data_IF_178628595290
#
_entry.id   IF_178628595290
#
_cell.length_a   1.000
_cell.length_b   1.000
_cell.length_c   1.000
_cell.angle_alpha   90.00
_cell.angle_beta   90.00
_cell.angle_gamma   90.00
#
_symmetry.space_group_name_H-M   'P 1'
#
loop_
_entity.id
_entity.type
_entity.pdbx_description
1 polymer ?
#
# COMPACT_ATOMS: atom_id res chain seq x y z
N UNK A 1 57.03 56.76 52.33
CA UNK A 1 55.88 56.90 52.99
C UNK A 1 54.97 56.26 51.99
N UNK A 2 54.39 54.85 51.89
CA UNK A 2 53.28 54.13 51.01
C UNK A 2 52.00 54.68 51.22
N UNK A 3 51.36 54.91 49.96
CA UNK A 3 49.58 55.79 50.08
C UNK A 3 48.96 54.26 50.18
N UNK A 4 48.04 54.58 50.63
CA UNK A 4 46.55 53.60 50.94
C UNK A 4 46.22 53.06 49.77
N UNK A 5 45.99 51.75 49.37
CA UNK A 5 44.80 51.64 48.50
C UNK A 5 43.37 51.78 48.70
N UNK A 6 42.73 52.44 47.82
CA UNK A 6 41.20 52.35 47.61
C UNK A 6 40.45 51.72 47.31
N UNK A 7 39.74 50.96 48.15
CA UNK A 7 38.47 50.03 47.89
C UNK A 7 37.98 50.29 46.81
N UNK A 8 36.79 50.09 45.68
CA UNK A 8 36.01 50.69 45.04
C UNK A 8 34.84 49.06 45.16
N UNK A 9 33.84 49.27 46.11
CA UNK A 9 32.97 48.08 45.98
C UNK A 9 32.21 48.30 44.64
N UNK A 10 32.47 46.84 44.05
CA UNK A 10 31.32 46.37 43.04
C UNK A 10 29.87 46.16 43.50
N UNK A 11 29.11 46.61 42.80
CA UNK A 11 27.52 46.90 42.75
C UNK A 11 27.66 45.51 42.11
N UNK A 12 26.98 44.22 42.74
CA UNK A 12 26.35 43.41 42.05
C UNK A 12 24.69 44.26 41.59
N UNK A 13 24.23 44.03 40.11
CA UNK A 13 22.79 44.36 39.88
C UNK A 13 22.50 43.26 39.20
N UNK A 14 21.50 42.55 40.46
CA UNK A 14 20.67 41.39 40.71
C UNK A 14 19.57 41.59 39.24
N UNK A 15 19.15 41.14 38.53
CA UNK A 15 18.13 41.08 37.32
C UNK A 15 17.33 40.04 37.90
N UNK A 16 15.98 40.14 38.71
CA UNK A 16 14.80 39.14 38.85
C UNK A 16 14.23 39.26 37.73
N UNK A 17 14.05 38.69 36.75
CA UNK A 17 13.20 38.52 35.59
C UNK A 17 11.91 37.86 36.44
N UNK A 18 11.00 38.22 36.90
CA UNK A 18 9.73 37.92 36.87
C UNK A 18 9.20 37.28 35.91
N UNK A 19 9.08 36.30 35.68
CA UNK A 19 8.05 35.64 34.68
C UNK A 19 6.28 35.88 35.47
N UNK A 20 6.07 36.06 34.58
CA UNK A 20 4.36 36.61 34.81
C UNK A 20 3.67 34.62 34.67
N UNK A 21 3.05 33.92 35.51
CA UNK A 21 2.15 32.92 34.92
C UNK A 21 1.57 32.68 35.05
N UNK A 22 1.12 32.76 33.42
CA UNK A 22 -0.83 33.08 32.87
C UNK A 22 -1.23 31.99 33.53
N UNK A 23 -2.72 31.97 34.34
CA UNK A 23 -3.54 31.19 34.87
C UNK A 23 -3.68 29.98 33.65
N UNK A 24 -3.66 28.83 34.12
CA UNK A 24 -3.41 27.67 33.37
C UNK A 24 -5.40 27.28 33.64
N UNK A 25 -5.59 27.65 32.11
CA UNK A 25 -7.15 27.73 31.30
C UNK A 25 -7.46 26.02 31.52
N UNK A 26 -8.31 26.05 31.97
CA UNK A 26 -8.88 24.36 31.72
C UNK A 26 -8.81 23.85 30.67
N UNK A 27 -8.35 22.18 30.68
CA UNK A 27 -8.37 21.84 28.97
C UNK A 27 -9.74 21.78 28.63
N UNK A 28 -9.83 22.63 27.24
CA UNK A 28 -11.36 22.46 26.49
C UNK A 28 -11.55 21.19 26.02
N UNK A 29 -12.48 20.35 26.77
CA UNK A 29 -12.77 19.25 26.57
C UNK A 29 -12.22 18.24 25.14
N UNK A 30 -11.13 17.64 24.96
CA UNK A 30 -11.08 17.27 23.24
C UNK A 30 -11.81 16.47 23.04
N UNK A 31 -13.00 17.22 21.86
CA UNK A 31 -14.09 16.10 21.04
C UNK A 31 -12.75 14.95 20.58
N UNK A 32 -12.81 14.00 20.80
CA UNK A 32 -12.97 12.50 20.45
C UNK A 32 -13.25 12.33 19.20
N UNK A 33 -12.28 13.11 18.43
CA UNK A 33 -12.37 12.59 16.89
C UNK A 33 -12.30 11.47 16.84
N UNK A 34 -13.13 10.45 16.60
CA UNK A 34 -12.66 9.09 16.41
C UNK A 34 -11.72 9.25 15.39
N UNK A 35 -10.67 8.89 15.68
CA UNK A 35 -9.39 8.66 14.89
C UNK A 35 -9.97 7.30 13.76
N UNK A 36 -9.82 7.40 12.83
CA UNK A 36 -10.35 6.57 11.53
C UNK A 36 -9.19 5.36 11.88
N UNK A 37 -9.83 3.96 11.59
CA UNK A 37 -8.87 2.96 12.38
C UNK A 37 -7.74 2.93 11.12
N UNK A 38 -6.02 3.05 11.37
CA UNK A 38 -5.41 3.03 10.62
C UNK A 38 -5.07 1.70 10.23
N UNK A 39 -4.81 0.92 8.86
CA UNK A 39 -4.70 -0.14 8.76
C UNK A 39 -3.14 -0.38 7.57
N UNK A 40 -3.25 0.81 7.00
CA UNK A 40 -1.95 0.77 6.08
C UNK A 40 -0.37 0.87 6.87
N UNK A 41 0.12 -0.53 5.98
CA UNK A 41 1.61 -0.35 7.18
C UNK A 41 2.37 0.72 6.64
N UNK A 42 2.08 1.13 5.48
CA UNK A 42 3.25 2.35 5.26
C UNK A 42 2.69 3.58 6.07
N UNK A 43 1.93 4.09 6.75
CA UNK A 43 1.40 5.31 7.19
C UNK A 43 1.69 4.64 8.56
N UNK A 44 1.98 3.46 9.37
CA UNK A 44 2.48 3.18 10.68
C UNK A 44 3.86 3.28 11.31
N UNK A 45 3.85 4.00 12.36
CA UNK A 45 5.35 3.51 13.06
C UNK A 45 5.46 2.28 13.43
N UNK A 46 6.79 1.67 13.09
CA UNK A 46 7.25 0.56 14.10
C UNK A 46 6.49 -0.13 15.51
N UNK A 47 6.18 0.97 16.72
CA UNK A 47 5.67 0.61 17.52
C UNK A 47 3.65 0.64 17.36
N UNK A 48 3.56 1.57 15.88
CA UNK A 48 1.72 1.29 16.23
C UNK A 48 1.49 -0.35 15.63
N UNK A 49 2.64 -0.54 14.67
CA UNK A 49 2.67 -1.87 14.16
C UNK A 49 2.60 -3.13 15.10
N UNK A 50 3.23 -3.07 16.05
CA UNK A 50 3.69 -3.94 16.96
C UNK A 50 2.30 -3.84 17.68
N UNK A 51 1.93 -2.55 18.24
CA UNK A 51 0.57 -2.73 19.16
C UNK A 51 -1.09 -3.19 18.14
N UNK A 52 -0.57 -3.16 16.72
CA UNK A 52 -1.81 -3.70 16.06
C UNK A 52 -1.66 -5.23 16.20
N UNK A 53 -0.52 -5.78 15.95
CA UNK A 53 -0.46 -6.72 16.10
C UNK A 53 -0.60 -7.43 17.47
N UNK A 54 -0.28 -7.00 18.48
CA UNK A 54 -0.60 -7.37 19.93
C UNK A 54 -2.35 -6.98 20.26
N UNK A 55 -2.41 -6.67 19.11
CA UNK A 55 -4.45 -6.16 19.71
C UNK A 55 -5.32 -6.78 18.62
N UNK A 56 -4.36 -7.78 17.81
CA UNK A 56 -5.02 -9.44 16.94
C UNK A 56 -4.83 -9.20 15.87
N UNK A 57 -4.56 -7.59 14.89
CA UNK A 57 -4.50 -7.42 13.63
C UNK A 57 -2.88 -8.19 13.07
N UNK A 58 -3.36 -9.72 12.56
CA UNK A 58 -2.18 -10.99 12.86
C UNK A 58 -2.37 -11.27 11.26
N UNK A 59 -2.76 -10.41 10.39
CA UNK A 59 -3.16 -10.69 9.06
C UNK A 59 -2.89 -9.99 8.08
N UNK A 60 -1.56 -10.02 6.68
CA UNK A 60 -0.98 -9.22 6.47
C UNK A 60 -1.70 -9.36 5.00
N UNK A 61 -2.15 -8.19 4.30
CA UNK A 61 -2.93 -8.27 2.61
C UNK A 61 -1.67 -7.79 2.03
N UNK A 62 -0.76 -8.58 0.84
CA UNK A 62 0.03 -8.36 0.08
C UNK A 62 -1.09 -7.95 -1.01
N UNK A 63 -0.47 -6.92 -1.55
CA UNK A 63 -1.38 -6.89 -3.42
C UNK A 63 -0.51 -6.11 -3.88
N UNK A 64 -0.72 -6.67 -5.08
CA UNK A 64 -0.01 -6.53 -6.31
C UNK A 64 -0.87 -5.12 -7.27
N UNK A 65 0.00 -4.00 -7.71
CA UNK A 65 -1.20 -3.13 -8.48
C UNK A 65 -0.21 -3.21 -9.76
N UNK A 66 0.61 -2.27 -10.42
CA UNK A 66 1.31 -2.38 -12.09
C UNK A 66 1.04 -1.13 -12.48
N UNK A 67 2.56 -0.85 -13.40
CA UNK A 67 2.97 0.40 -13.77
C UNK A 67 2.78 0.00 -15.62
N UNK A 68 1.83 0.42 -16.21
CA UNK A 68 1.61 0.00 -17.33
C UNK A 68 0.56 1.15 -18.00
N UNK A 69 1.01 1.35 -19.56
CA UNK A 69 0.31 2.26 -20.11
C UNK A 69 -0.82 1.80 -20.13
N UNK A 70 -2.07 2.49 -20.42
CA UNK A 70 -3.44 1.70 -20.68
C UNK A 70 -4.22 3.03 -21.51
N UNK A 71 -3.40 3.34 -23.04
CA UNK A 71 -4.13 4.67 -23.41
C UNK A 71 -3.84 5.94 -22.89
N UNK A 72 -4.37 7.21 -23.77
CA UNK A 72 -4.03 8.35 -23.39
C UNK A 72 -4.33 9.03 -21.83
N UNK A 73 -5.52 8.39 -21.61
CA UNK A 73 -6.34 8.85 -20.40
C UNK A 73 -6.03 8.04 -19.40
N UNK A 74 -5.23 7.34 -19.14
CA UNK A 74 -4.93 6.32 -18.26
C UNK A 74 -4.00 7.30 -17.37
N UNK A 75 -3.66 7.55 -16.32
CA UNK A 75 -2.19 7.23 -15.72
C UNK A 75 -1.69 5.68 -15.70
N UNK A 76 -0.09 6.11 -15.56
CA UNK A 76 0.59 4.68 -15.21
C UNK A 76 0.45 3.98 -14.63
N UNK A 77 -0.10 4.50 -13.01
CA UNK A 77 0.06 3.79 -11.55
C UNK A 77 -1.55 3.35 -11.50
N UNK A 78 -1.79 3.50 -12.45
CA UNK A 78 -3.84 3.41 -12.15
C UNK A 78 -3.99 2.26 -11.22
N UNK A 79 -3.43 0.81 -11.63
CA UNK A 79 -3.42 -0.43 -10.99
C UNK A 79 -3.28 -0.23 -9.14
N UNK A 80 -2.16 0.57 -9.04
CA UNK A 80 -1.43 0.42 -7.79
C UNK A 80 -2.45 1.80 -7.15
N UNK A 81 -2.70 2.78 -7.92
CA UNK A 81 -3.66 3.29 -7.18
C UNK A 81 -4.56 3.49 -6.94
N UNK A 82 -5.70 2.30 -7.55
CA UNK A 82 -6.79 1.73 -7.42
C UNK A 82 -6.81 0.62 -6.25
N UNK A 83 -5.33 -0.56 -6.38
CA UNK A 83 -5.03 -0.93 -5.27
C UNK A 83 -4.97 -0.96 -3.70
N UNK A 84 -4.69 0.37 -3.84
CA UNK A 84 -4.24 1.10 -2.16
C UNK A 84 -5.65 1.38 -1.54
N UNK A 85 -6.48 1.95 -2.47
CA UNK A 85 -8.01 1.88 -1.73
C UNK A 85 -8.68 0.76 -1.56
N UNK A 86 -8.63 -0.52 -2.49
CA UNK A 86 -9.00 -2.02 -2.52
C UNK A 86 -8.93 -2.14 -1.34
N UNK A 87 -7.04 -2.53 -0.99
CA UNK A 87 -6.72 -3.45 -0.11
C UNK A 87 -6.90 -2.94 1.33
N UNK A 88 -7.17 -1.68 1.61
CA UNK A 88 -7.39 -0.42 2.45
C UNK A 88 -8.98 -1.13 2.78
N UNK A 89 -9.47 -0.87 2.13
CA UNK A 89 -11.32 -1.29 2.37
C UNK A 89 -11.31 -2.43 2.86
N UNK A 90 -10.67 -3.78 2.04
CA UNK A 90 -10.89 -5.07 2.59
C UNK A 90 -9.87 -5.29 3.95
N UNK A 91 -8.63 -4.98 4.20
CA UNK A 91 -8.04 -4.78 5.24
C UNK A 91 -9.53 -3.98 6.70
N UNK A 92 -9.94 -3.10 6.72
CA UNK A 92 -11.20 -2.53 7.46
C UNK A 92 -11.76 -2.94 7.63
N UNK A 93 -12.75 -4.16 6.68
CA UNK A 93 -13.60 -5.30 6.90
C UNK A 93 -13.62 -6.23 7.49
N UNK A 94 -12.69 -7.05 7.19
CA UNK A 94 -12.04 -8.06 8.17
C UNK A 94 -11.67 -7.13 9.73
N UNK A 95 -11.31 -6.36 9.98
CA UNK A 95 -10.60 -5.91 11.15
C UNK A 95 -9.66 -6.53 11.82
N UNK A 96 -8.92 -7.51 11.44
CA UNK A 96 -7.98 -8.20 12.07
C UNK A 96 -6.88 -8.46 11.07
N UNK A 97 -6.96 -7.39 9.37
CA UNK A 97 -5.96 -7.24 8.92
C UNK A 97 -5.36 -5.92 8.86
N UNK A 98 -3.88 -6.02 8.07
CA UNK A 98 -3.23 -4.71 7.56
C UNK A 98 -3.03 -4.75 6.25
N UNK A 99 -3.09 -3.69 5.25
CA UNK A 99 -2.78 -3.68 4.19
C UNK A 99 -1.40 -3.24 3.95
N UNK A 100 -0.51 -4.30 3.13
CA UNK A 100 0.66 -3.97 3.28
C UNK A 100 1.09 -2.87 2.13
N UNK A 101 2.31 -2.22 1.54
CA UNK A 101 2.38 -1.09 0.64
C UNK A 101 1.85 -2.18 -0.72
N UNK A 102 1.31 -1.35 -1.60
CA UNK A 102 1.17 -2.09 -3.42
C UNK A 102 1.85 -1.94 -3.47
N UNK A 103 2.68 -3.53 -3.90
CA UNK A 103 3.73 -3.97 -5.46
C UNK A 103 3.51 -2.68 -6.57
N UNK A 104 4.04 -1.88 -6.66
CA UNK A 104 3.90 -1.20 -8.25
C UNK A 104 4.18 -1.53 -9.53
N UNK A 105 4.88 -2.98 -9.49
CA UNK A 105 5.27 -3.99 -10.58
C UNK A 105 4.41 -5.45 -10.35
N UNK A 106 4.45 -5.79 -11.63
CA UNK A 106 3.89 -7.56 -11.82
C UNK A 106 4.35 -7.56 -13.50
N UNK A 107 4.29 -8.94 -13.51
CA UNK A 107 4.85 -9.78 -14.89
C UNK A 107 3.76 -8.78 -15.59
N UNK A 108 4.75 -7.68 -16.68
CA UNK A 108 3.85 -6.82 -17.79
C UNK A 108 5.18 -6.83 -19.20
N UNK A 109 4.59 -7.11 -20.15
CA UNK A 109 5.69 -6.47 -21.07
C UNK A 109 4.69 -6.36 -21.91
N UNK A 110 3.74 -5.43 -22.19
CA UNK A 110 3.19 -4.33 -22.93
C UNK A 110 3.92 -3.54 -24.09
N UNK A 111 2.78 -3.15 -25.08
CA UNK A 111 3.51 -2.84 -26.19
C UNK A 111 5.01 -1.84 -25.92
N UNK A 112 5.99 -2.16 -26.56
CA UNK A 112 7.32 -1.63 -26.90
C UNK A 112 7.61 -0.59 -27.48
N UNK A 113 6.75 -0.11 -28.29
CA UNK A 113 5.90 1.14 -29.00
C UNK A 113 5.61 2.20 -28.16
N UNK A 114 5.19 2.13 -27.24
CA UNK A 114 4.18 3.09 -26.41
C UNK A 114 5.24 2.74 -25.23
N UNK A 115 5.49 4.50 -24.53
CA UNK A 115 6.31 4.39 -23.31
C UNK A 115 5.23 4.11 -22.01
N UNK A 116 5.75 3.77 -20.94
CA UNK A 116 4.92 4.10 -19.39
C UNK A 116 4.83 2.50 -19.06
N UNK A 117 4.75 1.20 -19.80
CA UNK A 117 4.54 -0.07 -19.14
C UNK A 117 6.07 -0.15 -18.78
N UNK A 118 6.42 -0.43 -17.37
CA UNK A 118 7.29 -1.11 -16.11
C UNK A 118 6.85 -2.55 -15.72
N UNK A 119 7.34 -3.75 -16.33
CA UNK A 119 7.18 -4.92 -15.77
C UNK A 119 7.95 -5.56 -15.32
N UNK A 120 7.61 -7.01 -14.36
CA UNK A 120 8.55 -8.01 -13.99
C UNK A 120 8.55 -8.96 -15.32
N UNK A 121 9.24 -9.90 -14.49
CA UNK A 121 9.19 -11.09 -15.10
C UNK A 121 8.27 -12.21 -13.90
N UNK A 122 7.68 -13.01 -14.36
CA UNK A 122 7.33 -14.31 -13.30
C UNK A 122 8.25 -14.78 -12.18
N UNK A 123 8.84 -14.90 -12.68
CA UNK A 123 9.94 -15.40 -11.35
C UNK A 123 10.60 -13.86 -10.48
N UNK A 124 10.94 -13.13 -11.03
CA UNK A 124 11.29 -12.62 -10.10
C UNK A 124 9.76 -11.25 -9.12
N UNK A 125 8.76 -11.49 -9.67
CA UNK A 125 7.61 -11.36 -9.07
C UNK A 125 7.46 -12.15 -8.20
N UNK A 126 7.81 -13.92 -8.49
CA UNK A 126 7.72 -14.91 -7.38
C UNK A 126 8.49 -14.68 -6.41
N UNK A 127 9.64 -14.24 -6.62
CA UNK A 127 11.25 -13.85 -5.46
C UNK A 127 10.88 -12.90 -4.92
N UNK A 128 10.36 -11.79 -5.30
CA UNK A 128 9.70 -10.88 -4.29
C UNK A 128 8.76 -10.93 -3.40
N UNK A 129 7.86 -11.86 -4.03
CA UNK A 129 6.64 -12.21 -2.96
C UNK A 129 6.80 -13.04 -1.93
N UNK A 130 7.52 -13.99 -2.05
CA UNK A 130 8.02 -15.12 -1.38
C UNK A 130 9.59 -14.47 -0.43
N UNK A 131 10.01 -13.73 -0.62
CA UNK A 131 11.21 -13.15 0.56
C UNK A 131 9.88 -11.92 1.28
N UNK A 132 8.97 -11.47 0.49
CA UNK A 132 8.36 -10.23 1.18
C UNK A 132 7.31 -11.13 2.53
N UNK A 133 6.60 -12.24 2.16
CA UNK A 133 5.73 -12.95 2.66
C UNK A 133 6.82 -13.49 3.47
N UNK A 134 7.35 -13.53 3.94
CA UNK A 134 8.55 -14.56 4.81
C UNK A 134 9.13 -13.41 5.77
N UNK A 135 9.55 -12.27 5.57
CA UNK A 135 9.68 -11.00 6.20
C UNK A 135 8.20 -10.77 7.07
N UNK A 136 7.08 -10.90 6.23
CA UNK A 136 6.00 -10.37 7.34
C UNK A 136 5.69 -11.33 8.71
N UNK A 137 5.65 -12.81 8.38
CA UNK A 137 5.49 -13.84 8.92
C UNK A 137 7.20 -14.02 10.17
N UNK A 138 8.11 -13.42 9.85
CA UNK A 138 9.03 -13.32 11.26
C UNK A 138 8.79 -11.91 11.99
N UNK A 139 7.96 -11.14 11.30
CA UNK A 139 7.73 -10.02 12.02
C UNK A 139 6.47 -10.19 13.05
N UNK A 140 5.50 -10.96 13.30
CA UNK A 140 4.78 -11.48 13.70
C UNK A 140 3.08 -11.95 13.52
N UNK A 141 3.16 -11.78 11.90
CA UNK A 141 2.10 -11.93 11.09
C UNK A 141 2.08 -13.36 11.52
N UNK A 142 0.82 -13.91 11.26
CA UNK A 142 0.16 -15.72 11.27
C UNK A 142 -0.44 -15.83 10.19
N UNK A 143 -1.42 -14.77 9.15
CA UNK A 143 -1.78 -14.81 7.99
C UNK A 143 -1.16 -14.10 6.85
N UNK A 144 -0.44 -14.76 5.76
CA UNK A 144 -0.79 -13.82 4.97
C UNK A 144 -1.39 -13.92 3.30
N UNK A 145 -1.80 -13.12 3.16
CA UNK A 145 -2.95 -13.34 1.24
C UNK A 145 -2.27 -12.11 0.50
N UNK A 146 -1.87 -13.12 -0.57
CA UNK A 146 -1.18 -12.71 -1.66
C UNK A 146 -2.28 -12.51 -2.52
N UNK A 147 -2.25 -11.45 -3.25
CA UNK A 147 -3.79 -10.91 -4.16
C UNK A 147 -3.39 -9.66 -5.40
N UNK A 148 -4.03 -9.37 -6.37
CA UNK A 148 -3.64 -8.63 -7.19
C UNK A 148 -4.17 -7.85 -8.52
N UNK A 149 -4.52 -6.43 -8.65
CA UNK A 149 -5.36 -6.01 -9.61
C UNK A 149 -4.99 -6.47 -11.38
N UNK A 150 -3.72 -7.20 -11.64
CA UNK A 150 -2.90 -7.14 -12.89
C UNK A 150 -2.81 -8.58 -13.39
N UNK A 151 -3.50 -8.67 -14.54
CA UNK A 151 -3.34 -10.46 -14.72
C UNK A 151 -2.29 -10.65 -14.80
N UNK A 152 -0.92 -10.02 -14.62
CA UNK A 152 0.39 -11.25 -14.81
C UNK A 152 0.80 -11.65 -13.94
N UNK A 153 1.32 -12.73 -14.33
CA UNK A 153 1.81 -13.68 -13.43
C UNK A 153 0.59 -14.48 -12.71
N UNK A 154 -0.70 -14.10 -12.61
CA UNK A 154 -2.30 -15.09 -12.20
C UNK A 154 -2.81 -15.52 -12.97
N UNK A 155 -3.00 -17.03 -12.42
CA UNK A 155 -3.34 -17.09 -11.00
C UNK A 155 -1.69 -18.33 -10.52
N UNK A 156 -1.20 -18.26 -11.08
CA UNK A 156 0.11 -19.27 -11.26
C UNK A 156 0.98 -19.06 -10.53
N UNK A 157 1.93 -18.04 -10.65
CA UNK A 157 3.02 -17.24 -9.94
C UNK A 157 2.45 -17.23 -8.52
N UNK A 158 1.17 -16.28 -8.00
CA UNK A 158 0.89 -16.41 -6.57
C UNK A 158 0.26 -17.12 -6.16
N UNK A 159 -0.19 -18.32 -6.39
CA UNK A 159 -0.38 -19.67 -5.96
C UNK A 159 0.30 -20.65 -6.03
N UNK A 160 1.72 -20.86 -6.69
CA UNK A 160 2.72 -20.91 -6.34
C UNK A 160 3.40 -20.91 -4.88
N UNK A 161 3.77 -19.33 -5.04
CA UNK A 161 4.75 -19.07 -4.10
C UNK A 161 3.45 -19.14 -2.81
N UNK A 162 2.18 -19.22 -2.50
CA UNK A 162 1.48 -19.49 -1.30
C UNK A 162 1.63 -20.54 -1.07
N UNK A 163 1.15 -21.38 -1.77
CA UNK A 163 1.37 -23.02 -1.51
C UNK A 163 3.08 -23.46 -0.91
N UNK A 164 4.19 -22.43 -1.67
CA UNK A 164 5.71 -22.90 -1.12
C UNK A 164 5.63 -22.55 0.13
N UNK A 165 5.68 -21.31 0.68
CA UNK A 165 5.30 -20.64 1.67
C UNK A 165 4.65 -21.24 2.42
N UNK A 166 3.43 -21.46 2.64
CA UNK A 166 2.23 -22.03 3.44
C UNK A 166 2.68 -23.57 3.75
N UNK A 167 3.51 -24.39 3.51
CA UNK A 167 3.69 -25.62 3.29
C UNK A 167 5.46 -25.83 4.20
N UNK A 168 6.04 -24.55 4.24
CA UNK A 168 7.32 -24.00 4.94
C UNK A 168 6.52 -23.98 6.41
N UNK A 169 5.99 -23.18 6.71
CA UNK A 169 5.52 -22.59 7.57
C UNK A 169 4.13 -22.88 8.52
N UNK A 170 2.78 -23.21 7.96
CA UNK A 170 1.90 -24.51 8.08
C UNK A 170 2.34 -25.13 9.55
N UNK A 171 3.06 -25.91 9.95
CA UNK A 171 3.05 -26.52 10.73
C UNK A 171 3.96 -25.69 12.18
N UNK A 172 4.03 -23.95 11.79
CA UNK A 172 4.55 -23.18 12.55
C UNK A 172 3.26 -22.52 13.19
N UNK A 173 1.79 -22.81 12.61
CA UNK A 173 0.43 -22.44 12.91
C UNK A 173 0.50 -21.16 12.35
N UNK A 174 1.20 -20.77 11.20
CA UNK A 174 1.27 -19.52 10.43
C UNK A 174 0.78 -20.01 8.72
N UNK A 175 -0.05 -19.48 8.19
CA UNK A 175 -0.25 -19.75 6.66
C UNK A 175 -0.46 -18.64 5.82
N UNK A 176 -0.31 -19.01 4.76
CA UNK A 176 -0.47 -18.14 3.67
C UNK A 176 -1.38 -18.43 2.10
N UNK A 177 -2.13 -17.79 1.67
CA UNK A 177 -3.08 -18.05 0.87
C UNK A 177 -3.01 -16.99 -0.35
N UNK A 178 -3.18 -17.70 -1.52
CA UNK A 178 -3.68 -16.84 -2.48
C UNK A 178 -5.23 -16.63 -2.90
N UNK A 179 -5.23 -14.95 -3.42
CA UNK A 179 -7.03 -14.29 -3.31
C UNK A 179 -7.48 -14.27 -5.13
N UNK A 180 -7.49 -14.78 -5.59
CA UNK A 180 -7.90 -14.12 -6.67
C UNK A 180 -9.22 -13.93 -7.23
N UNK A 181 -10.19 -13.70 -6.01
CA UNK A 181 -11.41 -12.94 -6.11
C UNK A 181 -11.26 -11.42 -6.28
N UNK A 182 -10.85 -10.85 -6.22
CA UNK A 182 -10.40 -9.18 -6.21
C UNK A 182 -9.92 -9.25 -7.95
N UNK A 183 -9.46 -10.43 -8.61
CA UNK A 183 -9.20 -9.98 -9.95
C UNK A 183 -10.09 -10.86 -11.13
N UNK A 184 -10.13 -12.37 -10.88
CA UNK A 184 -10.98 -13.12 -12.16
C UNK A 184 -12.41 -12.74 -11.50
N UNK A 185 -12.98 -12.97 -10.35
CA UNK A 185 -14.07 -12.41 -9.82
C UNK A 185 -14.94 -11.81 -10.32
N UNK A 186 -14.21 -10.32 -9.80
CA UNK A 186 -14.50 -9.08 -10.41
C UNK A 186 -14.51 -8.88 -11.87
N UNK A 187 -13.33 -9.61 -12.45
CA UNK A 187 -13.80 -9.24 -13.83
C UNK A 187 -14.58 -10.37 -14.80
N UNK A 188 -14.93 -11.52 -14.29
CA UNK A 188 -16.43 -11.61 -14.58
C UNK A 188 -17.88 -11.52 -14.49
N UNK A 189 -17.64 -10.88 -12.82
CA UNK A 189 -18.98 -10.05 -12.78
C UNK A 189 -19.28 -8.41 -12.97
N UNK A 190 -17.90 -8.00 -13.73
CA UNK A 190 -17.76 -6.78 -14.48
C UNK A 190 -18.52 -7.59 -16.08
N UNK A 191 -18.06 -8.17 -16.59
CA UNK A 191 -18.51 -9.18 -18.23
C UNK A 191 -19.88 -9.30 -18.50
N UNK A 192 -20.21 -10.00 -17.02
CA UNK A 192 -21.26 -10.17 -16.71
C UNK A 192 -22.47 -9.22 -16.93
N UNK A 193 -22.23 -8.53 -16.02
CA UNK A 193 -23.05 -6.96 -16.19
C UNK A 193 -22.75 -6.05 -17.66
N UNK A 194 -21.92 -6.26 -18.28
CA UNK A 194 -22.04 -5.47 -19.54
C UNK A 194 -22.90 -6.18 -20.58
N UNK A 195 -22.99 -7.75 -20.41
CA UNK A 195 -23.48 -9.03 -21.33
C UNK A 195 -24.73 -8.29 -21.14
N UNK A 196 -25.70 -8.32 -19.78
CA UNK A 196 -26.56 -7.96 -19.25
C UNK A 196 -27.14 -6.59 -19.57
N UNK A 197 -26.25 -5.55 -19.55
CA UNK A 197 -26.49 -4.37 -20.84
C UNK A 197 -26.56 -3.95 -22.04
N UNK A 198 -26.24 -5.16 -22.92
CA UNK A 198 -25.83 -4.96 -24.17
C UNK A 198 -24.89 -4.52 -24.45
N UNK A 199 -23.78 -4.77 -23.93
CA UNK A 199 -22.38 -3.97 -24.09
C UNK A 199 -21.28 -5.13 -24.16
N UNK A 200 -20.28 -5.39 -25.59
CA UNK A 200 -19.96 -6.15 -25.32
C UNK A 200 -18.16 -6.61 -24.28
N UNK A 201 -17.71 -7.58 -24.49
CA UNK A 201 -17.36 -7.78 -23.34
C UNK A 201 -15.65 -7.06 -23.07
N UNK A 202 -15.52 -6.76 -21.62
CA UNK A 202 -13.70 -5.96 -22.05
C UNK A 202 -13.04 -6.74 -22.55
N UNK A 203 -12.22 -5.68 -23.50
CA UNK A 203 -10.99 -6.40 -23.86
C UNK A 203 -9.94 -5.43 -23.58
N UNK A 204 -9.08 -6.00 -23.26
CA UNK A 204 -7.71 -5.36 -22.90
C UNK A 204 -7.13 -4.40 -24.48
N UNK A 205 -7.57 -4.82 -25.37
CA UNK A 205 -7.24 -4.34 -26.61
C UNK A 205 -8.06 -3.07 -27.62
N UNK A 206 -9.10 -2.69 -26.57
CA UNK A 206 -9.99 -1.70 -26.83
C UNK A 206 -10.04 -0.55 -25.93
N UNK A 207 -9.29 -0.62 -25.14
CA UNK A 207 -9.24 0.24 -23.96
C UNK A 207 -8.25 1.76 -24.69
N UNK A 208 -7.83 1.16 -25.44
CA UNK A 208 -7.20 1.60 -26.81
C UNK A 208 -8.22 2.30 -27.90
N UNK A 209 -9.82 3.28 -27.71
CA UNK A 209 -9.90 3.83 -29.04
C UNK A 209 -8.96 4.30 -29.82
N UNK A 210 -8.51 3.58 -31.11
CA UNK A 210 -7.88 4.18 -32.12
C UNK A 210 -8.38 5.50 -32.13
N UNK A 211 -7.62 6.02 -32.01
CA UNK A 211 -7.00 7.77 -32.32
C UNK A 211 -6.71 7.23 -33.87
N UNK A 212 -7.24 6.12 -34.37
CA UNK A 212 -6.91 6.34 -36.05
C UNK A 212 -7.89 7.56 -36.43
N UNK A 213 -7.39 8.70 -36.98
CA UNK A 213 -8.16 9.82 -37.57
C UNK A 213 -8.46 9.26 -38.50
N UNK A 214 -10.01 10.19 -38.96
CA UNK A 214 -10.64 9.48 -39.81
C UNK A 214 -9.83 9.98 -41.14
N UNK A 215 -8.89 9.19 -41.89
CA UNK A 215 -8.30 9.20 -43.15
C UNK A 215 -8.62 7.60 -43.92
N UNK A 216 -9.72 7.40 -44.20
CA UNK A 216 -9.84 6.08 -44.94
C UNK A 216 -8.79 6.10 -45.97
N UNK A 217 -7.51 5.33 -45.97
CA UNK A 217 -6.78 4.71 -46.48
C UNK A 217 -5.73 3.22 -45.98
N UNK A 218 -6.99 1.99 -45.91
CA UNK A 218 -6.37 0.92 -46.46
C UNK A 218 -5.61 1.04 -47.39
N UNK A 219 -4.45 0.51 -47.45
CA UNK A 219 -3.87 -0.43 -48.37
C UNK A 219 -3.02 -2.10 -47.46
N UNK A 220 -3.58 -3.12 -48.06
CA UNK A 220 -2.95 -4.41 -48.12
C UNK A 220 -2.04 -4.73 -47.05
#
# INVERSE_FOLDING_TARGET
MPRPLMSIPVLVLSCATAFAQAPAGKPAGARTATRQTLVEFEMMTWPEVKAAIEAGKTTALFYTGGTEQRGPQNVNGGHTLMGREIVRTIALRLGNAIAMPVLPYTPNNASAQLPGTIGLTPELLGAILERVTEQAMTTGFKNVVLMGDHGGGQPQTYADVARKVDAKYAPEGRHVYFCDEVYAKAQGDFDKWLHEHGYPSSSRRRCCISVETRDGSARS
#
